data_IF_483317884754
#
_entry.id   IF_483317884754
#
_cell.length_a   1.000
_cell.length_b   1.000
_cell.length_c   1.000
_cell.angle_alpha   90.00
_cell.angle_beta   90.00
_cell.angle_gamma   90.00
#
_symmetry.space_group_name_H-M   'P 1'
#
loop_
_entity.id
_entity.type
_entity.pdbx_description
1 polymer ?
#
# COMPACT_ATOMS: atom_id res chain seq x y z
N UNK A 1 -12.82 -3.04 22.24
CA UNK A 1 -11.72 -2.67 21.63
C UNK A 1 -11.78 -4.11 20.24
N UNK A 2 -12.15 -4.30 19.70
CA UNK A 2 -13.01 -5.63 18.55
C UNK A 2 -11.57 -6.77 18.79
N UNK A 3 -11.49 -7.93 19.03
CA UNK A 3 -11.01 -8.57 19.47
C UNK A 3 -10.29 -9.34 17.75
N UNK A 4 -11.33 -9.36 16.67
CA UNK A 4 -11.09 -9.70 15.42
C UNK A 4 -10.18 -8.25 14.68
N UNK A 5 -9.74 -7.10 15.08
CA UNK A 5 -9.10 -6.26 14.59
C UNK A 5 -7.64 -6.21 15.22
N UNK A 6 -7.54 -6.66 16.59
CA UNK A 6 -6.66 -6.89 17.29
C UNK A 6 -5.50 -8.65 16.87
N UNK A 7 -6.79 -9.86 16.42
CA UNK A 7 -5.83 -10.64 15.69
C UNK A 7 -5.26 -9.94 14.17
N UNK A 8 -6.01 -9.31 13.31
CA UNK A 8 -5.82 -8.81 11.88
C UNK A 8 -4.20 -8.24 12.08
N UNK A 9 -4.13 -6.89 13.16
CA UNK A 9 -3.09 -6.31 13.34
C UNK A 9 -1.84 -7.21 13.97
N UNK A 10 -2.07 -8.15 14.56
CA UNK A 10 -1.25 -9.14 15.53
C UNK A 10 -0.35 -10.66 13.90
N UNK A 11 -1.32 -10.21 12.91
CA UNK A 11 -1.34 -11.25 11.92
C UNK A 11 -0.28 -10.69 10.36
N UNK A 12 -0.32 -9.47 10.65
CA UNK A 12 0.31 -8.22 9.84
C UNK A 12 1.59 -7.88 9.89
N UNK A 13 1.91 -8.01 11.37
CA UNK A 13 2.85 -7.56 12.45
C UNK A 13 3.93 -9.05 12.26
N UNK A 14 3.67 -10.02 12.51
CA UNK A 14 4.09 -10.95 12.25
C UNK A 14 5.15 -11.01 10.85
N UNK A 15 4.19 -11.13 9.30
CA UNK A 15 4.56 -10.71 8.25
C UNK A 15 5.25 -9.64 8.16
N UNK A 16 5.19 -8.55 8.82
CA UNK A 16 6.29 -7.36 8.72
C UNK A 16 8.01 -8.06 9.56
N UNK A 17 7.64 -8.49 10.84
CA UNK A 17 8.47 -8.59 11.15
C UNK A 17 9.49 -9.84 10.31
N UNK A 18 9.16 -10.46 9.41
CA UNK A 18 9.85 -11.34 8.37
C UNK A 18 10.84 -10.82 7.83
N UNK A 19 10.44 -9.47 7.72
CA UNK A 19 11.57 -8.90 6.25
C UNK A 19 12.38 -8.49 7.20
N UNK A 20 13.44 -8.20 6.82
CA UNK A 20 14.75 -7.51 6.96
C UNK A 20 14.63 -6.01 6.31
N UNK A 21 14.89 -5.03 7.80
CA UNK A 21 14.57 -3.70 7.74
C UNK A 21 14.91 -2.84 6.56
N UNK A 22 15.79 -3.40 5.80
CA UNK A 22 16.38 -2.66 4.37
C UNK A 22 15.87 -2.73 3.37
N UNK A 23 14.59 -4.05 3.49
CA UNK A 23 13.50 -4.74 2.56
C UNK A 23 11.91 -4.27 3.08
N UNK A 24 12.08 -3.88 4.31
CA UNK A 24 10.45 -3.18 4.23
C UNK A 24 10.81 -1.73 4.13
N UNK A 25 11.74 -0.71 3.89
CA UNK A 25 12.15 0.24 3.61
C UNK A 25 12.19 0.76 2.08
N UNK A 26 12.68 -0.73 1.52
CA UNK A 26 12.78 -0.51 -0.03
C UNK A 26 11.37 -0.51 -0.54
N UNK A 27 11.02 -1.78 0.12
CA UNK A 27 8.94 -2.26 -0.51
C UNK A 27 8.18 -0.67 -0.33
N UNK A 28 8.40 -0.11 0.67
CA UNK A 28 7.40 0.91 1.22
C UNK A 28 7.88 2.00 -0.08
N UNK A 29 9.07 2.41 -0.35
CA UNK A 29 9.32 3.27 -1.17
C UNK A 29 8.72 3.28 -2.28
N UNK A 30 8.84 1.29 -2.67
CA UNK A 30 8.87 1.43 -4.47
C UNK A 30 6.96 1.48 -4.32
N UNK A 31 6.21 1.33 -3.49
CA UNK A 31 5.04 1.17 -3.68
C UNK A 31 4.68 2.63 -3.37
N UNK A 32 5.05 3.32 -2.57
CA UNK A 32 4.60 4.95 -2.82
C UNK A 32 5.35 5.81 -3.70
N UNK A 33 6.27 5.61 -4.97
CA UNK A 33 6.91 5.74 -5.81
C UNK A 33 5.56 5.91 -7.00
N UNK A 34 5.22 4.60 -7.06
CA UNK A 34 3.49 4.29 -7.89
C UNK A 34 2.86 5.80 -7.76
N UNK A 35 2.49 5.72 -6.19
CA UNK A 35 1.04 6.47 -5.66
C UNK A 35 1.68 8.00 -6.27
N UNK A 36 2.82 8.51 -6.36
CA UNK A 36 3.29 9.92 -6.90
C UNK A 36 3.31 10.06 -8.38
N UNK A 37 3.33 8.79 -8.85
CA UNK A 37 3.45 9.09 -10.41
C UNK A 37 2.39 9.32 -11.32
N UNK A 38 2.85 11.20 -12.00
CA UNK A 38 1.26 11.31 -12.31
C UNK A 38 0.93 10.76 -13.30
N UNK A 39 1.92 10.36 -14.51
CA UNK A 39 1.65 9.59 -15.34
C UNK A 39 0.31 8.41 -15.30
N UNK A 40 0.60 7.73 -14.17
CA UNK A 40 -0.47 6.30 -13.43
C UNK A 40 -1.57 7.01 -12.81
N UNK A 41 -0.84 7.96 -11.81
CA UNK A 41 -2.66 8.37 -10.69
C UNK A 41 -3.48 9.62 -11.31
N UNK A 42 -2.95 10.36 -12.61
CA UNK A 42 -3.32 11.77 -13.04
C UNK A 42 -2.70 12.51 -11.69
N UNK A 43 -2.95 13.81 -11.85
CA UNK A 43 -2.72 14.95 -11.27
C UNK A 43 -3.16 15.10 -9.97
N UNK A 44 -2.75 15.56 -9.12
CA UNK A 44 -2.88 15.24 -7.59
C UNK A 44 -4.28 16.07 -7.24
N UNK A 45 -4.74 17.24 -8.34
CA UNK A 45 -5.83 18.31 -7.55
C UNK A 45 -7.25 17.13 -8.92
N UNK A 46 -7.50 16.15 -9.02
CA UNK A 46 -8.18 15.15 -9.74
C UNK A 46 -8.03 13.66 -9.26
N UNK A 47 -7.32 13.70 -8.09
CA UNK A 47 -7.50 12.32 -7.72
C UNK A 47 -8.45 11.86 -6.49
N UNK A 48 -9.36 10.30 -6.89
CA UNK A 48 -10.16 10.19 -5.34
C UNK A 48 -9.30 10.67 -4.10
N UNK A 49 -10.06 11.07 -2.81
CA UNK A 49 -9.57 11.07 -1.92
C UNK A 49 -9.22 9.82 -0.96
N UNK A 50 -9.59 8.73 -1.58
CA UNK A 50 -9.05 7.32 -0.77
C UNK A 50 -7.35 7.44 -1.45
N UNK A 51 -6.87 7.82 -2.48
CA UNK A 51 -5.54 7.89 -2.91
C UNK A 51 -4.96 8.88 -2.42
N UNK A 52 -5.84 10.13 -1.77
CA UNK A 52 -5.32 11.61 -1.11
C UNK A 52 -4.41 10.73 0.47
N UNK A 53 -5.30 9.95 0.69
CA UNK A 53 -5.40 9.30 2.05
C UNK A 53 -4.12 8.51 2.52
N UNK A 54 -4.26 7.61 0.98
CA UNK A 54 -3.23 6.54 1.41
C UNK A 54 -1.78 6.91 1.14
N UNK A 55 -1.50 8.25 0.43
CA UNK A 55 -0.47 8.86 -0.04
C UNK A 55 0.08 9.61 1.99
N UNK A 56 -1.10 9.95 2.27
CA UNK A 56 -0.96 10.78 3.61
C UNK A 56 0.00 9.76 4.50
N UNK A 57 -1.07 8.50 4.69
CA UNK A 57 -0.38 7.50 5.52
C UNK A 57 1.04 7.09 5.13
N UNK A 58 1.04 7.09 3.93
CA UNK A 58 2.25 6.31 3.31
C UNK A 58 3.23 6.81 4.38
N UNK A 59 3.71 8.84 3.75
CA UNK A 59 4.27 9.64 4.11
C UNK A 59 4.76 9.32 5.74
N UNK A 60 3.76 9.53 6.44
CA UNK A 60 3.94 9.38 7.56
C UNK A 60 4.32 7.80 8.70
N UNK A 61 4.75 7.38 8.14
CA UNK A 61 5.25 5.60 8.54
C UNK A 61 6.68 5.77 8.88
N UNK A 62 6.21 5.47 10.34
CA UNK A 62 7.81 5.17 11.22
C UNK A 62 7.94 3.69 10.46
N UNK A 63 9.70 3.66 9.88
CA UNK A 63 9.82 2.90 8.71
C UNK A 63 10.93 2.54 10.08
N UNK A 64 11.10 2.45 11.18
CA UNK A 64 11.67 1.84 12.65
C UNK A 64 10.60 1.36 13.55
N UNK A 65 9.73 1.18 13.38
CA UNK A 65 8.52 0.69 14.42
C UNK A 65 7.87 -0.48 13.12
N UNK A 66 8.05 -1.73 13.62
CA UNK A 66 6.99 -2.64 12.37
C UNK A 66 5.83 -2.46 13.12
N UNK A 67 5.06 -2.12 14.09
CA UNK A 67 3.95 -1.70 14.81
C UNK A 67 3.20 -0.98 13.69
N UNK A 68 3.74 0.31 14.00
CA UNK A 68 3.54 1.63 13.03
C UNK A 68 3.00 0.90 11.25
N UNK A 69 4.27 0.12 10.70
CA UNK A 69 4.42 -0.10 9.56
C UNK A 69 2.85 -1.14 9.01
N UNK A 70 2.46 -2.08 10.32
CA UNK A 70 1.35 -2.79 10.31
C UNK A 70 -0.10 -2.23 10.45
N UNK A 71 0.23 -1.26 11.35
CA UNK A 71 -0.99 -0.81 11.49
C UNK A 71 -1.43 0.49 10.30
N UNK A 72 -0.38 1.23 9.56
CA UNK A 72 -0.69 1.63 8.19
C UNK A 72 -1.29 0.80 7.16
N UNK A 73 -1.15 -0.40 7.28
CA UNK A 73 -1.07 -1.39 6.31
C UNK A 73 -2.81 -1.39 6.29
N UNK A 74 -3.36 -1.61 7.77
CA UNK A 74 -4.67 -1.83 8.11
C UNK A 74 -5.60 -0.81 8.16
N UNK A 75 -4.73 0.69 8.41
CA UNK A 75 -5.49 1.82 8.17
C UNK A 75 -6.06 1.92 6.67
N UNK A 76 -4.98 2.02 5.77
CA UNK A 76 -4.88 1.75 4.74
C UNK A 76 -6.18 0.96 3.95
N UNK A 77 -6.45 -0.25 4.10
CA UNK A 77 -7.02 -1.53 4.00
C UNK A 77 -9.06 -1.08 4.51
N UNK A 78 -8.90 -0.27 5.60
CA UNK A 78 -9.95 0.83 6.63
C UNK A 78 -10.29 1.17 5.25
N UNK A 79 -9.44 2.83 4.66
CA UNK A 79 -9.91 3.62 4.10
C UNK A 79 -10.68 3.18 3.11
N UNK A 80 -9.96 2.47 2.06
CA UNK A 80 -10.66 1.27 0.67
C UNK A 80 -11.72 0.92 0.84
N UNK A 81 -12.26 0.07 1.71
CA UNK A 81 -12.68 -0.69 1.85
C UNK A 81 -14.61 0.38 2.51
N UNK A 82 -13.64 1.66 3.38
CA UNK A 82 -15.22 2.55 3.50
C UNK A 82 -15.21 3.95 2.40
N UNK A 83 -14.75 3.70 1.62
CA UNK A 83 -14.27 4.78 0.11
C UNK A 83 -15.50 4.20 -0.43
N UNK A 84 -16.60 5.57 -1.22
CA UNK A 84 -17.39 5.06 -1.95
C UNK A 84 -17.80 5.88 -2.86
N UNK A 85 -16.27 5.85 -3.09
CA UNK A 85 -15.49 6.27 -4.87
C UNK A 85 -15.91 5.53 -5.69
N UNK A 86 -16.48 6.00 -7.29
CA UNK A 86 -16.07 5.31 -8.33
C UNK A 86 -15.08 5.28 -8.89
N UNK A 87 -14.34 4.84 -9.57
CA UNK A 87 -13.14 4.50 -9.91
C UNK A 87 -12.83 4.43 -11.34
N UNK A 88 -12.56 5.50 -12.46
CA UNK A 88 -12.93 5.19 -13.79
C UNK A 88 -11.11 5.27 -14.13
N UNK A 89 -10.10 5.14 -13.42
CA UNK A 89 -8.46 5.29 -13.63
C UNK A 89 -8.24 3.61 -13.67
N UNK A 90 -7.74 2.64 -14.77
CA UNK A 90 -7.24 1.34 -14.42
C UNK A 90 -6.22 1.33 -13.54
N UNK A 91 -5.41 2.02 -13.51
CA UNK A 91 -4.02 2.26 -12.65
C UNK A 91 -4.29 2.65 -11.50
N UNK A 92 -5.30 3.35 -11.08
CA UNK A 92 -6.14 3.33 -9.66
C UNK A 92 -7.01 2.15 -8.85
N UNK A 93 -7.57 1.60 -9.69
CA UNK A 93 -7.56 0.32 -9.51
C UNK A 93 -7.08 -0.50 -9.15
N UNK A 94 -6.35 -0.86 -10.12
CA UNK A 94 -5.19 -2.28 -9.87
C UNK A 94 -4.56 -1.54 -8.86
N UNK A 95 -4.09 -0.04 -8.03
CA UNK A 95 -3.49 -0.30 -7.05
C UNK A 95 -4.20 -0.62 -5.95
N UNK A 96 -5.07 -0.04 -5.58
CA UNK A 96 -6.23 -0.28 -4.70
C UNK A 96 -6.60 -1.70 -4.35
N UNK A 97 -6.29 -2.92 -5.92
CA UNK A 97 -6.78 -3.62 -5.27
C UNK A 97 -5.74 -4.47 -5.03
N UNK A 98 -4.45 -4.05 -4.93
CA UNK A 98 -3.04 -4.97 -4.44
C UNK A 98 -3.38 -4.73 -2.93
N UNK A 99 -3.94 -3.95 -2.63
CA UNK A 99 -4.07 -4.15 -0.67
C UNK A 99 -5.04 -4.83 -0.36
N UNK A 100 -5.94 -5.45 -1.34
CA UNK A 100 -7.68 -6.38 -0.86
C UNK A 100 -6.99 -7.48 -1.13
N UNK A 101 -6.13 -8.59 -1.75
CA UNK A 101 -5.86 -9.60 -2.34
C UNK A 101 -5.97 -10.44 -1.40
N UNK A 102 -4.59 -9.83 -0.20
CA UNK A 102 -3.85 -11.10 0.85
C UNK A 102 -4.36 -10.43 2.41
N UNK A 103 -4.49 -11.85 3.02
CA UNK A 103 -4.83 -11.70 4.32
C UNK A 103 -3.35 -11.89 5.03
N UNK A 104 -2.19 -11.72 4.57
CA UNK A 104 -0.74 -12.06 4.83
C UNK A 104 0.22 -10.24 4.43
N UNK A 105 -0.46 -9.49 4.19
CA UNK A 105 -0.39 -8.57 3.55
C UNK A 105 0.57 -7.83 4.17
N UNK A 106 1.75 -7.26 3.21
CA UNK A 106 2.89 -6.66 3.53
C UNK A 106 3.51 -5.65 3.09
N UNK A 107 4.07 -4.66 2.23
CA UNK A 107 4.50 -4.04 1.31
C UNK A 107 5.25 -4.81 0.40
N UNK A 108 5.88 -5.69 0.56
CA UNK A 108 6.32 -6.57 -0.45
C UNK A 108 5.28 -7.36 -1.19
N UNK A 109 4.50 -7.66 -0.56
CA UNK A 109 3.77 -9.01 -1.20
C UNK A 109 2.45 -7.18 -1.89
N UNK A 110 2.30 -6.20 -1.72
CA UNK A 110 2.08 -5.24 -2.35
C UNK A 110 2.99 -5.26 -3.62
N UNK A 111 3.69 -5.06 -3.18
CA UNK A 111 4.76 -4.56 -4.39
C UNK A 111 4.90 -5.54 -5.82
N UNK A 112 4.42 -6.96 -5.15
CA UNK A 112 4.45 -8.14 -6.30
C UNK A 112 3.38 -7.88 -7.18
N UNK A 113 2.32 -7.63 -6.00
CA UNK A 113 0.87 -7.19 -7.03
C UNK A 113 0.99 -6.38 -7.48
N UNK A 114 1.20 -4.91 -7.72
CA UNK A 114 1.29 -4.47 -8.45
C UNK A 114 2.35 -4.58 -9.97
N UNK A 115 3.52 -4.77 -9.43
CA UNK A 115 4.25 -5.45 -10.32
C UNK A 115 3.75 -6.51 -11.72
N UNK A 116 2.43 -7.39 -11.41
CA UNK A 116 2.02 -8.30 -11.90
C UNK A 116 0.99 -7.62 -12.43
N UNK A 117 0.29 -6.89 -11.57
CA UNK A 117 -1.32 -6.26 -12.29
C UNK A 117 -0.72 -5.23 -13.58
N UNK A 118 0.25 -4.68 -13.78
CA UNK A 118 0.60 -3.35 -14.70
C UNK A 118 2.30 -3.26 -14.90
N UNK A 119 2.36 -3.18 -16.25
CA UNK A 119 3.60 -3.61 -17.08
C UNK A 119 4.29 -1.94 -16.78
N UNK A 120 3.30 -1.08 -16.99
CA UNK A 120 4.21 -0.09 -16.50
C UNK A 120 4.43 0.80 -14.37
N UNK A 121 3.95 0.06 -14.20
CA UNK A 121 3.67 -0.10 -13.02
C UNK A 121 4.90 -0.94 -12.39
N UNK A 122 5.39 -2.57 -12.99
CA UNK A 122 6.52 -3.01 -12.95
C UNK A 122 7.74 -2.19 -13.26
N UNK A 123 7.87 -1.59 -14.44
CA UNK A 123 8.81 -1.15 -14.98
C UNK A 123 9.32 0.25 -13.51
N UNK A 124 8.71 1.08 -12.78
CA UNK A 124 8.84 1.74 -11.65
C UNK A 124 9.40 0.70 -10.60
N UNK A 125 8.37 -0.29 -10.43
CA UNK A 125 9.18 -0.94 -9.49
C UNK A 125 10.42 -2.02 -9.94
N UNK A 126 10.92 -2.02 -10.55
CA UNK A 126 12.20 -2.77 -11.27
C UNK A 126 12.69 -1.72 -10.69
N UNK A 127 13.45 -0.94 -10.51
CA UNK A 127 14.38 0.59 -10.15
C UNK A 127 14.64 0.24 -8.49
N UNK A 128 13.67 -0.27 -7.92
CA UNK A 128 14.26 -0.31 -6.33
C UNK A 128 14.99 -2.09 -6.03
N UNK A 129 14.94 -2.45 -7.42
CA UNK A 129 15.75 -4.04 -6.58
C UNK A 129 17.37 -3.85 -7.10
#
# INVERSE_FOLDING_TARGET
MDIVKAQKNMKVKVNVLRIPANEREANIVAVYSILINKDLMGDMDHIPNVIWQIKSIIENINLDDDDDIARSICLIKEKIENSNENYTNKNIMDFLNAFSKNSDLTFRQIRQELAQSNSEMKKILDTYD
#
